data_IF_108043652610
#
_entry.id   IF_108043652610
#
_cell.length_a   1.000
_cell.length_b   1.000
_cell.length_c   1.000
_cell.angle_alpha   90.00
_cell.angle_beta   90.00
_cell.angle_gamma   90.00
#
_symmetry.space_group_name_H-M   'P 1'
#
loop_
_entity.id
_entity.type
_entity.pdbx_description
1 polymer ?
#
# COMPACT_ATOMS: atom_id res chain seq x y z
N UNK A 1 7.13 28.98 -10.79
CA UNK A 1 7.37 27.54 -10.71
C UNK A 1 7.29 26.71 -9.17
N UNK A 2 6.73 25.54 -9.02
CA UNK A 2 6.18 25.43 -7.56
C UNK A 2 7.51 24.52 -7.70
N UNK A 3 8.17 24.44 -6.72
CA UNK A 3 9.46 23.68 -6.73
C UNK A 3 8.96 22.16 -5.68
N UNK A 4 8.24 21.84 -6.18
CA UNK A 4 8.51 20.52 -5.29
C UNK A 4 10.02 19.68 -5.46
N UNK A 5 10.29 19.73 -4.21
CA UNK A 5 11.66 18.93 -3.86
C UNK A 5 11.61 17.36 -4.72
N UNK A 6 12.57 16.71 -5.91
CA UNK A 6 12.25 16.06 -5.81
C UNK A 6 12.32 14.67 -4.82
N UNK A 7 11.49 14.03 -4.94
CA UNK A 7 11.62 12.71 -3.85
C UNK A 7 13.00 12.44 -3.99
N UNK A 8 14.35 12.51 -2.87
CA UNK A 8 14.86 11.62 -2.91
C UNK A 8 14.92 10.04 -2.38
N UNK A 9 15.43 9.41 -3.13
CA UNK A 9 15.40 7.75 -3.52
C UNK A 9 16.12 7.18 -2.52
N UNK A 10 15.66 6.46 -1.55
CA UNK A 10 16.71 5.78 -0.56
C UNK A 10 17.64 4.53 -1.48
N UNK A 11 18.84 4.62 -1.33
CA UNK A 11 19.24 3.51 -1.80
C UNK A 11 19.83 2.06 -0.59
N UNK A 12 19.99 1.40 -1.36
CA UNK A 12 20.24 0.09 -0.58
C UNK A 12 21.39 0.00 0.26
N UNK A 13 22.16 0.83 -0.10
CA UNK A 13 23.97 1.31 0.90
C UNK A 13 23.07 2.13 2.43
N UNK A 14 22.36 3.07 2.21
CA UNK A 14 21.40 3.89 2.79
C UNK A 14 20.44 3.19 4.06
N UNK A 15 19.89 2.62 3.19
CA UNK A 15 18.73 1.69 3.96
C UNK A 15 19.60 0.25 5.35
N UNK A 16 20.60 -0.33 4.34
CA UNK A 16 21.34 -1.10 5.55
C UNK A 16 21.89 -0.24 6.89
N UNK A 17 22.44 0.88 6.47
CA UNK A 17 22.94 1.90 7.36
C UNK A 17 21.81 2.55 8.59
N UNK A 18 21.08 2.88 8.09
CA UNK A 18 19.76 3.15 8.40
C UNK A 18 19.11 1.99 9.45
N UNK A 19 19.15 0.70 9.11
CA UNK A 19 19.08 -0.52 9.57
C UNK A 19 19.77 -1.14 11.16
N UNK A 20 21.38 -0.48 10.91
CA UNK A 20 22.45 -0.68 11.56
C UNK A 20 21.98 0.29 12.61
N UNK A 21 21.92 1.74 12.32
CA UNK A 21 21.61 2.21 13.41
C UNK A 21 20.45 2.22 14.26
N UNK A 22 19.47 1.62 14.30
CA UNK A 22 18.16 1.73 14.51
C UNK A 22 18.31 0.00 15.59
N UNK A 23 18.92 -0.65 15.51
CA UNK A 23 19.37 -2.21 15.45
C UNK A 23 20.57 -2.04 16.93
N UNK A 24 21.67 -0.89 16.40
CA UNK A 24 22.58 -1.15 17.46
C UNK A 24 22.76 0.00 18.34
N UNK A 25 21.57 0.66 18.79
CA UNK A 25 21.38 1.82 19.98
C UNK A 25 19.77 1.50 19.98
N UNK A 26 19.67 2.54 21.09
CA UNK A 26 18.29 3.62 21.17
C UNK A 26 17.57 4.52 20.28
N UNK A 27 16.67 4.09 19.94
CA UNK A 27 15.81 4.61 18.73
C UNK A 27 15.65 6.04 19.16
N UNK A 28 16.16 6.88 18.81
CA UNK A 28 16.50 8.37 18.59
C UNK A 28 16.60 9.30 16.83
N UNK A 29 15.34 9.19 16.72
CA UNK A 29 14.88 9.82 15.12
C UNK A 29 16.13 10.86 15.03
N UNK A 30 16.07 12.15 15.98
CA UNK A 30 16.55 13.20 15.32
C UNK A 30 18.41 12.71 15.48
N UNK A 31 18.60 12.16 15.89
CA UNK A 31 20.43 11.83 16.66
C UNK A 31 20.36 10.44 15.40
N UNK A 32 19.88 10.00 15.31
CA UNK A 32 19.81 8.62 13.79
C UNK A 32 20.16 9.67 13.25
N UNK A 33 19.12 10.79 12.75
CA UNK A 33 18.86 11.54 11.62
C UNK A 33 20.84 11.97 11.47
N UNK A 34 21.20 12.89 12.45
CA UNK A 34 22.32 13.21 12.18
C UNK A 34 23.37 12.27 11.82
N UNK A 35 23.48 11.43 12.42
CA UNK A 35 24.71 10.48 11.77
C UNK A 35 24.51 9.97 10.71
N UNK A 36 23.21 9.40 10.64
CA UNK A 36 23.05 9.15 8.77
C UNK A 36 23.59 10.09 7.97
N UNK A 37 23.23 11.90 7.93
CA UNK A 37 24.01 12.59 7.25
C UNK A 37 25.22 12.82 7.32
N UNK A 38 25.64 12.81 8.59
CA UNK A 38 27.35 12.55 8.50
C UNK A 38 27.74 11.35 7.76
N UNK A 39 27.26 10.34 7.67
CA UNK A 39 27.67 9.34 6.91
C UNK A 39 27.38 9.73 5.49
N UNK A 40 26.11 10.66 4.78
CA UNK A 40 25.86 10.91 3.58
C UNK A 40 25.19 12.16 3.55
N UNK A 41 26.69 13.03 3.55
CA UNK A 41 26.35 14.36 3.57
C UNK A 41 25.93 15.17 2.31
N UNK A 42 25.97 14.58 1.38
CA UNK A 42 25.33 14.58 -0.16
C UNK A 42 23.87 14.79 0.14
N UNK A 43 23.45 13.79 1.08
CA UNK A 43 21.63 13.87 1.04
C UNK A 43 21.46 14.13 2.36
N UNK A 44 20.12 15.00 2.62
CA UNK A 44 19.85 15.35 3.85
C UNK A 44 18.56 14.51 4.25
N UNK A 45 18.49 13.71 4.84
CA UNK A 45 17.24 13.13 5.88
C UNK A 45 16.81 13.93 6.79
N UNK A 46 15.82 13.79 7.31
CA UNK A 46 14.97 14.15 8.78
C UNK A 46 14.86 13.21 9.50
N UNK A 47 14.53 13.10 10.98
CA UNK A 47 14.12 12.23 11.48
C UNK A 47 12.92 11.19 11.37
N UNK A 48 12.20 12.61 10.64
CA UNK A 48 10.70 11.57 10.41
C UNK A 48 11.12 10.91 9.25
N UNK A 49 11.84 11.87 8.34
CA UNK A 49 11.72 10.44 7.09
C UNK A 49 12.78 9.06 7.67
N UNK A 50 13.43 9.28 7.91
CA UNK A 50 14.22 8.14 8.90
C UNK A 50 13.11 7.17 9.59
N UNK A 51 12.46 7.61 10.58
CA UNK A 51 11.50 7.00 11.00
C UNK A 51 10.35 6.30 10.38
N UNK A 52 9.85 6.86 8.76
CA UNK A 52 8.94 6.36 7.75
C UNK A 52 9.32 5.82 7.38
N UNK A 53 11.18 5.93 7.17
CA UNK A 53 11.47 4.93 6.20
C UNK A 53 11.64 3.30 7.05
N UNK A 54 11.96 3.43 8.41
CA UNK A 54 12.11 2.05 9.06
C UNK A 54 10.90 1.32 9.22
N UNK A 55 9.92 2.04 9.79
CA UNK A 55 8.31 1.60 10.00
C UNK A 55 7.68 0.71 8.76
N UNK A 56 7.86 1.41 7.51
CA UNK A 56 7.18 1.25 6.13
C UNK A 56 7.92 0.26 5.58
N UNK A 57 9.00 0.17 5.75
CA UNK A 57 10.17 -0.68 4.57
C UNK A 57 11.26 -1.56 5.08
N UNK A 58 11.89 -0.99 6.30
CA UNK A 58 12.98 -1.73 6.74
C UNK A 58 12.73 -2.81 8.59
N UNK A 59 11.47 -2.28 8.82
CA UNK A 59 11.20 -2.92 9.76
C UNK A 59 10.77 -4.45 10.11
N UNK A 60 11.53 -5.24 10.30
CA UNK A 60 11.34 -6.76 10.20
C UNK A 60 10.50 -7.22 10.63
N UNK A 61 9.19 -6.53 11.19
CA UNK A 61 8.32 -7.00 11.16
C UNK A 61 7.35 -7.09 10.07
N UNK A 62 7.69 -6.57 9.05
CA UNK A 62 7.14 -6.18 7.63
C UNK A 62 7.44 -7.57 6.84
N UNK A 63 6.62 -7.84 6.22
CA UNK A 63 6.62 -8.94 5.20
C UNK A 63 6.40 -8.84 3.55
N UNK A 64 7.40 -9.30 3.55
CA UNK A 64 8.14 -9.34 1.68
C UNK A 64 6.81 -10.24 0.97
N UNK A 65 6.12 -11.06 1.94
CA UNK A 65 5.69 -12.07 1.11
C UNK A 65 4.55 -11.60 -0.01
N UNK A 66 4.25 -12.36 -1.13
CA UNK A 66 3.52 -12.18 -2.13
C UNK A 66 2.19 -12.19 -1.16
N UNK A 67 1.43 -11.49 -1.87
CA UNK A 67 -0.62 -11.07 -1.52
C UNK A 67 -0.68 -12.57 -2.34
N UNK A 68 -1.75 -12.91 -1.01
CA UNK A 68 -2.87 -14.00 -1.53
C UNK A 68 -4.14 -13.43 -1.65
N UNK A 69 -5.04 -14.24 -2.40
CA UNK A 69 -6.42 -13.82 -2.65
C UNK A 69 -7.02 -13.61 -1.02
N UNK A 70 -7.07 -14.09 -0.22
CA UNK A 70 -7.86 -14.26 0.89
C UNK A 70 -7.45 -13.15 1.61
N UNK A 71 -6.37 -12.50 1.56
CA UNK A 71 -5.70 -10.71 2.18
C UNK A 71 -6.18 -10.07 1.40
N UNK A 72 -6.43 -10.13 -0.22
CA UNK A 72 -7.17 -9.63 -0.80
C UNK A 72 -8.69 -9.14 -0.60
N UNK A 73 -9.64 -10.55 -0.24
CA UNK A 73 -11.17 -9.77 -0.03
C UNK A 73 -10.57 -9.89 1.45
N UNK A 74 -9.79 -10.47 2.51
CA UNK A 74 -9.88 -9.62 3.87
C UNK A 74 -9.81 -8.03 4.08
N UNK A 75 -9.04 -7.40 3.22
CA UNK A 75 -8.89 -5.91 2.98
C UNK A 75 -10.26 -5.20 2.47
N UNK A 76 -10.81 -5.57 1.61
CA UNK A 76 -12.44 -5.38 1.22
C UNK A 76 -13.28 -5.31 1.97
N UNK A 77 -13.41 -6.53 2.72
CA UNK A 77 -14.33 -6.71 3.91
C UNK A 77 -14.13 -5.73 5.04
N UNK A 78 -12.81 -5.44 5.50
CA UNK A 78 -12.40 -5.05 6.61
C UNK A 78 -12.26 -3.33 6.17
N UNK A 79 -11.90 -2.85 4.77
CA UNK A 79 -12.71 -1.54 4.26
C UNK A 79 -14.46 -1.36 4.58
N UNK A 80 -15.21 -1.98 3.70
CA UNK A 80 -16.21 -2.07 3.88
C UNK A 80 -16.87 -1.47 5.53
N UNK A 81 -16.04 -2.40 6.78
CA UNK A 81 -16.65 -1.96 8.27
C UNK A 81 -15.79 -0.67 8.73
N UNK A 82 -14.57 -0.08 8.18
CA UNK A 82 -13.90 0.98 8.41
C UNK A 82 -13.36 1.88 8.01
N UNK A 83 -14.03 1.93 6.45
CA UNK A 83 -13.90 2.90 5.47
C UNK A 83 -12.05 3.52 5.02
N UNK A 84 -12.07 4.64 5.26
CA UNK A 84 -10.43 4.73 4.57
C UNK A 84 -9.40 4.61 5.90
N UNK A 85 -9.84 4.23 7.41
CA UNK A 85 -8.63 4.07 8.58
C UNK A 85 -8.03 3.15 8.44
N UNK A 86 -7.17 3.44 7.56
CA UNK A 86 -6.17 2.54 7.03
C UNK A 86 -5.03 1.40 8.07
N UNK A 87 -4.93 2.88 9.17
CA UNK A 87 -3.91 1.96 10.09
C UNK A 87 -5.15 0.76 11.16
N UNK A 88 -6.55 1.14 10.89
CA UNK A 88 -7.20 0.08 11.50
C UNK A 88 -7.05 -1.07 10.89
N UNK A 89 -7.29 -1.03 9.44
CA UNK A 89 -6.99 -2.02 8.51
C UNK A 89 -6.13 -3.15 8.44
N UNK A 90 -4.96 -2.03 9.31
CA UNK A 90 -3.39 -2.67 9.01
C UNK A 90 -3.12 -3.44 10.46
N UNK A 91 -4.13 -2.77 11.43
CA UNK A 91 -3.74 -3.50 12.59
C UNK A 91 -4.42 -5.22 12.31
N UNK A 92 -4.88 -5.38 11.71
CA UNK A 92 -5.71 -6.96 11.37
C UNK A 92 -5.01 -7.86 10.23
N UNK A 93 -4.28 -7.04 10.17
CA UNK A 93 -3.03 -7.87 8.93
C UNK A 93 -1.56 -7.93 9.29
N UNK A 94 -0.98 -8.93 10.04
CA UNK A 94 0.20 -8.65 10.55
C UNK A 94 1.26 -8.67 9.62
N UNK A 95 2.39 -7.98 9.77
CA UNK A 95 2.94 -7.72 8.81
C UNK A 95 2.74 -6.69 7.39
N UNK A 96 1.54 -6.27 7.66
CA UNK A 96 1.51 -5.72 6.55
C UNK A 96 1.12 -4.03 7.12
N UNK A 97 1.66 -3.13 6.60
CA UNK A 97 1.51 -1.97 6.50
C UNK A 97 0.25 -0.75 6.39
N UNK A 98 -0.62 0.30 6.69
CA UNK A 98 -1.60 0.35 6.32
C UNK A 98 -1.34 1.47 4.91
N UNK A 99 0.03 2.19 4.24
CA UNK A 99 0.70 2.39 3.05
C UNK A 99 0.47 1.51 1.80
N UNK A 100 1.10 0.02 2.96
CA UNK A 100 0.95 -1.54 1.45
C UNK A 100 -1.03 -1.39 1.52
N UNK A 101 -1.49 -1.29 2.46
CA UNK A 101 -2.95 -1.83 2.52
C UNK A 101 -3.74 -0.94 1.76
N UNK A 102 -3.66 0.43 1.76
CA UNK A 102 -3.95 1.79 0.82
C UNK A 102 -3.31 1.01 -0.74
N UNK A 103 -2.42 1.35 -0.54
CA UNK A 103 -1.62 1.03 -1.75
C UNK A 103 -2.31 -0.27 -2.56
N UNK A 104 -2.06 -1.25 -2.19
CA UNK A 104 -3.18 -2.69 -2.77
C UNK A 104 -4.61 -2.45 -2.84
N UNK A 105 -5.60 -2.21 -2.06
CA UNK A 105 -7.15 -1.81 -2.64
C UNK A 105 -7.61 -0.49 -3.58
N UNK A 106 -6.52 0.29 -3.79
CA UNK A 106 -6.73 0.79 -4.97
C UNK A 106 -6.30 0.13 -6.14
N UNK A 107 -4.80 -0.27 -5.75
CA UNK A 107 -4.84 -0.77 -7.23
C UNK A 107 -5.37 -2.29 -7.95
N UNK A 108 -6.38 -3.17 -6.71
CA UNK A 108 -6.70 -4.13 -6.58
C UNK A 108 -8.42 -3.46 -7.59
N UNK A 109 -8.59 -2.13 -6.77
CA UNK A 109 -9.77 -1.99 -7.32
C UNK A 109 -9.62 -1.47 -8.98
N UNK A 110 -8.58 -0.30 -9.18
CA UNK A 110 -7.87 0.22 -10.76
C UNK A 110 -8.24 -1.67 -11.47
N UNK A 111 -7.56 -2.56 -11.39
CA UNK A 111 -7.84 -3.68 -12.05
C UNK A 111 -9.39 -4.13 -12.28
N UNK A 112 -10.06 -4.10 -11.39
CA UNK A 112 -11.39 -4.31 -11.14
C UNK A 112 -11.90 -3.50 -12.17
N UNK A 113 -12.02 -1.89 -12.07
CA UNK A 113 -12.63 -1.40 -12.76
C UNK A 113 -12.29 -1.73 -14.36
N UNK A 114 -10.76 -1.60 -14.86
CA UNK A 114 -10.32 -2.14 -15.47
C UNK A 114 -11.23 -3.17 -16.40
N UNK A 115 -11.23 -4.32 -15.47
CA UNK A 115 -11.71 -5.90 -16.45
C UNK A 115 -13.09 -5.53 -16.78
N UNK A 116 -13.72 -5.02 -15.99
CA UNK A 116 -15.37 -4.14 -15.81
C UNK A 116 -15.55 -3.76 -17.44
N UNK A 117 -14.16 -2.53 -17.64
CA UNK A 117 -14.76 -1.85 -18.86
C UNK A 117 -14.12 -2.39 -20.01
N UNK A 118 -13.20 -3.87 -19.53
CA UNK A 118 -12.81 -4.54 -20.71
C UNK A 118 -13.87 -5.22 -21.24
N UNK A 119 -14.83 -6.28 -20.30
CA UNK A 119 -15.62 -6.95 -20.58
C UNK A 119 -16.85 -6.47 -21.02
N UNK A 120 -17.47 -4.60 -20.61
CA UNK A 120 -18.47 -4.10 -20.96
C UNK A 120 -17.73 -3.64 -22.68
N UNK A 121 -16.57 -3.79 -23.60
CA UNK A 121 -16.28 -3.55 -24.47
C UNK A 121 -16.73 -4.67 -25.59
N UNK A 122 -16.33 -6.43 -25.04
CA UNK A 122 -16.46 -7.56 -25.51
C UNK A 122 -18.01 -7.80 -25.12
N UNK A 123 -18.57 -7.40 -24.68
CA UNK A 123 -20.18 -7.17 -24.69
C UNK A 123 -20.77 -6.57 -25.69
N UNK A 124 -19.97 -5.09 -25.71
CA UNK A 124 -20.75 -4.14 -26.99
C UNK A 124 -20.43 -4.92 -28.10
N UNK A 125 -18.89 -5.43 -28.61
CA UNK A 125 -19.14 -6.29 -29.84
C UNK A 125 -19.36 -7.48 -30.26
N UNK A 126 -19.69 -8.15 -28.86
CA UNK A 126 -20.94 -9.65 -28.49
C UNK A 126 -22.42 -9.22 -28.91
N UNK A 127 -22.83 -8.00 -29.02
CA UNK A 127 -23.99 -7.68 -29.22
C UNK A 127 -24.84 -8.05 -30.38
N UNK A 128 -25.17 -9.69 -30.33
CA UNK A 128 -26.10 -10.73 -30.81
C UNK A 128 -26.44 -11.47 -30.32
N UNK A 129 -26.40 -11.61 -28.87
CA UNK A 129 -27.12 -12.04 -27.65
C UNK A 129 -27.84 -11.29 -26.75
N UNK A 130 -28.82 -11.71 -25.99
CA UNK A 130 -29.71 -11.30 -24.75
C UNK A 130 -28.99 -10.15 -23.82
N UNK A 131 -29.77 -9.42 -23.18
CA UNK A 131 -28.80 -8.23 -22.19
C UNK A 131 -29.22 -8.14 -21.11
N UNK A 132 -30.01 -9.00 -20.24
CA UNK A 132 -30.83 -8.61 -18.98
C UNK A 132 -30.03 -9.49 -17.15
N UNK A 133 -29.43 -10.60 -17.90
CA UNK A 133 -29.11 -11.08 -16.30
C UNK A 133 -27.19 -10.55 -16.01
N UNK A 134 -26.43 -10.37 -16.68
CA UNK A 134 -25.06 -10.29 -16.04
C UNK A 134 -24.52 -9.25 -15.31
N UNK A 135 -25.38 -8.16 -15.30
CA UNK A 135 -24.85 -6.64 -14.40
C UNK A 135 -25.64 -6.59 -13.01
N UNK A 136 -26.52 -7.15 -12.23
CA UNK A 136 -27.25 -6.78 -11.56
C UNK A 136 -26.96 -7.53 -10.65
N UNK A 137 -26.41 -9.20 -11.27
CA UNK A 137 -26.32 -10.29 -10.18
C UNK A 137 -24.78 -10.12 -9.52
N UNK A 138 -23.91 -9.99 -10.76
CA UNK A 138 -22.37 -9.53 -10.08
C UNK A 138 -22.00 -8.50 -9.32
N UNK A 139 -22.95 -6.99 -9.56
CA UNK A 139 -22.45 -6.00 -8.43
C UNK A 139 -23.00 -6.68 -6.85
N UNK A 140 -24.94 -7.05 -7.11
CA UNK A 140 -25.02 -7.59 -5.22
C UNK A 140 -24.42 -8.63 -5.01
N UNK A 141 -23.86 -9.94 -5.93
CA UNK A 141 -22.89 -10.70 -4.63
C UNK A 141 -21.75 -10.46 -4.64
N UNK A 142 -21.06 -9.23 -5.12
CA UNK A 142 -19.66 -8.42 -4.89
C UNK A 142 -19.69 -7.33 -3.88
N UNK A 143 -20.82 -6.81 -3.20
CA UNK A 143 -21.25 -5.83 -2.44
C UNK A 143 -21.74 -6.54 -0.86
N UNK A 144 -22.35 -7.60 -1.06
CA UNK A 144 -22.56 -8.23 0.19
C UNK A 144 -23.57 -7.11 0.72
N UNK A 145 -24.64 -6.33 -0.22
CA UNK A 145 -25.81 -5.92 0.58
C UNK A 145 -26.56 -7.18 0.77
N UNK A 146 -26.81 -7.10 1.66
CA UNK A 146 -27.67 -8.24 2.52
C UNK A 146 -28.94 -7.07 2.76
N UNK A 147 -30.07 -7.02 2.60
CA UNK A 147 -31.20 -5.89 2.61
C UNK A 147 -31.41 -5.55 3.98
#
# INVERSE_FOLDING_TARGET
ASNNPKRVQWTKAQDKFLESLVIEGDINWPEIAKEFNMRFPKVERTGKQCRERWHHYLDPAITTQKITPQEEVKIFNLYKRYGNKWVEIARNLPGRTESWVKNLYYATLRRYVRNINKFKSVQREIKCLDKQDINEKMLSELFLIDD
#
